data_IF_933061919136
#
_entry.id   IF_933061919136
#
_cell.length_a   1.000
_cell.length_b   1.000
_cell.length_c   1.000
_cell.angle_alpha   90.00
_cell.angle_beta   90.00
_cell.angle_gamma   90.00
#
_symmetry.space_group_name_H-M   'P 1'
#
loop_
_entity.id
_entity.type
_entity.pdbx_description
1 polymer ?
#
# COMPACT_ATOMS: atom_id res chain seq x y z
N UNK A 1 14.20 -14.00 20.21
CA UNK A 1 14.30 -13.74 18.77
C UNK A 1 13.85 -12.04 19.15
N UNK A 2 15.39 -11.41 19.37
CA UNK A 2 15.69 -9.46 19.83
C UNK A 2 14.79 -8.83 19.45
N UNK A 3 13.55 -8.43 19.67
CA UNK A 3 13.20 -6.92 18.73
C UNK A 3 13.76 -5.86 19.04
N UNK A 4 14.89 -5.43 18.25
CA UNK A 4 16.07 -4.21 18.74
C UNK A 4 14.70 -3.01 18.64
N UNK A 5 14.68 -2.84 20.16
CA UNK A 5 13.81 -1.51 20.19
C UNK A 5 14.02 -0.07 19.54
N UNK A 6 15.45 -0.20 18.95
CA UNK A 6 16.04 1.17 18.34
C UNK A 6 15.17 1.17 17.14
N UNK A 7 15.00 0.09 16.52
CA UNK A 7 14.14 0.47 14.76
C UNK A 7 12.59 1.08 15.28
N UNK A 8 12.40 1.13 16.83
CA UNK A 8 10.81 1.53 16.78
C UNK A 8 10.83 3.16 16.95
N UNK A 9 11.84 3.88 17.04
CA UNK A 9 11.82 5.57 17.29
C UNK A 9 12.52 6.12 15.87
N UNK A 10 12.82 4.98 15.32
CA UNK A 10 13.12 5.74 13.70
C UNK A 10 12.23 5.51 12.68
N UNK A 11 11.71 4.40 13.14
CA UNK A 11 10.26 3.93 12.01
C UNK A 11 9.57 4.95 11.67
N UNK A 12 9.14 6.48 12.28
CA UNK A 12 8.30 7.41 11.64
C UNK A 12 8.79 8.59 11.18
N UNK A 13 10.40 8.41 11.27
CA UNK A 13 11.58 8.91 10.68
C UNK A 13 11.33 8.94 8.89
N UNK A 14 11.41 9.81 8.05
CA UNK A 14 11.65 9.80 6.76
C UNK A 14 12.59 9.15 6.16
N UNK A 15 12.42 8.17 5.48
CA UNK A 15 13.38 6.98 4.56
C UNK A 15 12.90 7.08 2.86
N UNK A 16 13.73 7.16 2.30
CA UNK A 16 13.06 7.01 1.51
C UNK A 16 13.87 5.55 0.46
N UNK A 17 13.32 4.79 -0.52
CA UNK A 17 13.76 3.55 -1.21
C UNK A 17 13.20 3.57 -2.64
N UNK A 18 14.69 2.77 -3.12
CA UNK A 18 14.50 2.93 -5.03
C UNK A 18 14.11 1.62 -4.93
N UNK A 19 12.64 1.40 -5.38
CA UNK A 19 11.66 0.45 -5.74
C UNK A 19 11.37 0.37 -7.03
N UNK A 20 10.95 -1.21 -7.56
CA UNK A 20 10.18 -0.99 -8.26
C UNK A 20 8.61 -1.28 -8.41
N UNK A 21 7.64 -0.79 -8.87
CA UNK A 21 6.53 -1.01 -8.78
C UNK A 21 5.84 -1.57 -10.57
N UNK A 22 5.52 -2.39 -9.64
CA UNK A 22 4.46 -3.44 -10.79
C UNK A 22 3.25 -3.00 -11.57
N UNK A 23 3.01 -2.87 -13.02
CA UNK A 23 1.53 -2.39 -13.55
C UNK A 23 1.05 -3.42 -14.38
N UNK A 24 0.05 -3.59 -13.68
CA UNK A 24 -1.26 -4.34 -14.48
C UNK A 24 -0.90 -4.74 -15.67
N UNK A 25 0.17 -4.51 -16.27
CA UNK A 25 0.44 -4.92 -18.22
C UNK A 25 2.28 -5.03 -17.64
N UNK A 26 2.49 -5.81 -16.48
CA UNK A 26 3.17 -6.36 -16.23
C UNK A 26 4.93 -5.68 -16.87
N UNK A 27 4.46 -4.22 -16.84
CA UNK A 27 5.76 -3.64 -16.78
C UNK A 27 6.18 -3.50 -15.54
N UNK A 28 7.47 -2.81 -15.49
CA UNK A 28 7.96 -2.18 -14.69
C UNK A 28 8.25 -0.79 -14.16
N UNK A 29 8.28 -0.14 -13.61
CA UNK A 29 8.47 1.68 -13.60
C UNK A 29 9.11 1.51 -11.86
N UNK A 30 10.66 2.42 -11.88
CA UNK A 30 11.54 2.95 -11.09
C UNK A 30 11.05 3.83 -10.48
N UNK A 31 10.44 3.56 -9.49
CA UNK A 31 10.52 4.68 -8.65
C UNK A 31 11.21 4.89 -6.89
N UNK A 32 10.70 6.35 -6.20
CA UNK A 32 11.42 6.60 -5.38
C UNK A 32 9.82 7.05 -4.24
N UNK A 33 10.38 5.60 -3.20
CA UNK A 33 9.28 5.56 -2.07
C UNK A 33 9.58 6.07 -0.64
N UNK A 34 9.12 7.14 -0.80
CA UNK A 34 8.94 8.17 0.47
C UNK A 34 8.08 7.72 1.47
N UNK A 35 8.72 7.03 2.89
CA UNK A 35 7.76 6.76 4.13
C UNK A 35 8.03 7.22 5.24
N UNK A 36 7.05 8.28 5.83
CA UNK A 36 7.09 8.43 6.97
C UNK A 36 6.15 8.34 8.02
N UNK A 37 6.51 8.54 9.14
CA UNK A 37 4.83 8.82 9.72
C UNK A 37 4.02 9.18 9.83
N UNK A 38 3.68 10.46 8.86
CA UNK A 38 3.17 11.30 8.36
C UNK A 38 2.18 11.00 6.50
N UNK A 39 3.31 10.58 5.84
CA UNK A 39 2.99 10.39 4.90
C UNK A 39 3.69 9.32 3.96
N UNK A 40 2.88 8.67 3.13
CA UNK A 40 3.77 7.93 1.86
C UNK A 40 4.05 8.51 0.85
N UNK A 41 5.22 8.58 -0.24
CA UNK A 41 5.14 9.37 -1.22
C UNK A 41 5.98 8.46 -2.64
N UNK A 42 5.63 8.59 -3.42
CA UNK A 42 5.75 7.57 -4.74
C UNK A 42 6.05 8.71 -5.71
N UNK A 43 7.39 8.38 -6.29
CA UNK A 43 7.84 9.96 -7.12
C UNK A 43 8.54 8.56 -8.32
N UNK A 44 7.71 8.95 -8.96
CA UNK A 44 8.65 8.55 -10.83
C UNK A 44 10.43 8.77 -10.76
N UNK A 45 11.13 7.47 -11.00
CA UNK A 45 12.41 8.19 -11.40
C UNK A 45 12.46 8.37 -12.99
N UNK A 46 12.88 9.79 -12.97
CA UNK A 46 12.84 10.06 -14.77
C UNK A 46 14.03 9.52 -15.22
N UNK A 47 13.94 8.62 -16.12
CA UNK A 47 15.17 7.95 -16.73
C UNK A 47 15.78 9.16 -18.26
N UNK A 48 16.09 10.20 -17.85
CA UNK A 48 16.74 10.86 -19.07
C UNK A 48 17.84 10.41 -20.12
N UNK A 49 17.39 9.02 -20.20
CA UNK A 49 18.70 8.08 -21.39
C UNK A 49 17.81 7.82 -22.03
N UNK A 50 16.90 7.99 -22.83
CA UNK A 50 16.13 8.07 -24.12
C UNK A 50 15.46 8.62 -24.42
N UNK A 51 16.26 9.59 -25.35
CA UNK A 51 15.67 10.71 -26.48
C UNK A 51 14.78 10.19 -27.08
N UNK A 52 12.78 10.89 -27.13
CA UNK A 52 12.08 10.53 -28.00
C UNK A 52 11.01 9.39 -27.62
N UNK A 53 9.71 9.74 -27.37
CA UNK A 53 8.39 9.36 -27.87
C UNK A 53 7.80 8.69 -26.31
N UNK A 54 7.33 9.02 -24.99
CA UNK A 54 6.40 8.92 -24.35
C UNK A 54 5.82 10.04 -23.93
N UNK A 55 5.45 10.97 -24.67
CA UNK A 55 4.45 11.90 -24.19
C UNK A 55 3.42 11.67 -23.73
N UNK A 56 2.58 10.67 -23.38
CA UNK A 56 1.21 10.17 -22.80
C UNK A 56 1.64 9.72 -21.40
N UNK A 57 3.00 9.11 -20.97
CA UNK A 57 2.65 8.13 -19.84
C UNK A 57 3.33 8.94 -18.62
N UNK A 58 3.70 9.84 -18.79
CA UNK A 58 4.15 10.54 -17.13
C UNK A 58 3.47 10.04 -15.84
N UNK A 59 4.12 9.22 -15.50
CA UNK A 59 3.18 8.35 -14.26
C UNK A 59 3.51 9.87 -13.19
N UNK A 60 2.66 10.40 -12.34
CA UNK A 60 2.49 11.50 -11.98
C UNK A 60 3.33 10.98 -10.20
N UNK A 61 3.65 11.80 -9.67
CA UNK A 61 4.33 11.82 -8.20
C UNK A 61 2.71 11.58 -7.37
N UNK A 62 2.63 10.82 -6.74
CA UNK A 62 1.62 10.96 -5.39
C UNK A 62 2.09 10.82 -4.04
N UNK A 63 1.57 11.52 -3.33
CA UNK A 63 1.23 11.54 -1.87
C UNK A 63 0.38 11.07 -1.15
N UNK A 64 0.26 9.88 -0.28
CA UNK A 64 -0.86 9.42 0.75
C UNK A 64 -0.69 10.16 1.96
N UNK A 65 -1.61 10.76 2.81
CA UNK A 65 -1.71 10.49 4.61
C UNK A 65 -1.58 9.00 5.05
N UNK A 66 -0.73 8.85 6.00
CA UNK A 66 -0.57 7.40 6.57
C UNK A 66 -2.03 7.17 7.04
N UNK A 67 -3.17 7.82 7.13
CA UNK A 67 -4.31 7.03 7.65
C UNK A 67 -5.40 6.97 6.66
N UNK A 68 -4.87 7.42 5.63
CA UNK A 68 -5.02 6.62 3.81
C UNK A 68 -4.30 5.01 3.82
N UNK A 69 -3.25 4.56 4.72
CA UNK A 69 -2.90 3.42 4.38
C UNK A 69 -3.54 2.53 5.32
N UNK A 70 -3.61 1.74 4.90
CA UNK A 70 -4.73 0.17 5.94
C UNK A 70 -3.93 -1.30 5.79
N UNK A 71 -3.10 -1.33 5.01
CA UNK A 71 -1.98 -2.88 5.03
C UNK A 71 -0.72 -2.43 4.09
N UNK A 72 -0.06 -3.21 4.51
CA UNK A 72 1.70 -3.34 3.93
C UNK A 72 2.09 -4.55 4.29
N UNK A 73 1.85 -5.81 3.20
CA UNK A 73 2.31 -7.01 3.35
C UNK A 73 3.62 -7.24 2.30
N UNK A 74 4.52 -8.68 3.03
CA UNK A 74 5.06 -9.15 1.37
C UNK A 74 3.89 -10.03 1.24
N UNK A 75 4.11 -10.63 -0.45
CA UNK A 75 3.27 -10.99 -1.16
C UNK A 75 4.05 -12.01 -2.00
N UNK A 76 5.21 -12.21 -1.99
CA UNK A 76 6.19 -12.96 -2.69
C UNK A 76 7.47 -13.02 -2.60
N UNK A 77 8.06 -14.52 -2.26
CA UNK A 77 9.13 -14.56 -1.99
C UNK A 77 10.10 -15.57 -3.61
N UNK A 78 10.82 -14.45 -4.01
CA UNK A 78 11.74 -14.93 -4.87
C UNK A 78 13.30 -14.75 -4.80
N UNK A 79 13.70 -16.12 -4.66
CA UNK A 79 15.43 -16.04 -4.04
C UNK A 79 16.07 -14.85 -3.44
N UNK A 80 16.13 -13.73 -4.57
CA UNK A 80 16.81 -12.48 -4.17
C UNK A 80 15.81 -11.45 -4.63
N UNK A 81 14.49 -11.85 -4.76
CA UNK A 81 13.64 -10.31 -4.77
C UNK A 81 12.64 -11.20 -4.60
N UNK A 82 11.88 -9.45 -3.18
CA UNK A 82 10.51 -9.78 -2.59
C UNK A 82 9.98 -9.06 -3.72
N UNK A 83 8.59 -9.66 -3.72
CA UNK A 83 6.99 -8.40 -3.75
C UNK A 83 6.33 -8.09 -2.52
N UNK A 84 5.67 -6.85 -2.26
CA UNK A 84 5.37 -6.26 -1.03
C UNK A 84 3.97 -5.33 -1.95
N UNK A 85 2.52 -5.62 -0.71
CA UNK A 85 1.70 -4.63 -1.18
C UNK A 85 1.18 -3.80 -0.68
N UNK A 86 1.24 -2.27 -0.83
CA UNK A 86 0.58 -1.45 0.01
C UNK A 86 -0.56 -1.60 -0.29
N UNK A 87 -1.60 -1.48 0.42
CA UNK A 87 -3.40 -0.88 0.33
C UNK A 87 -3.34 0.20 0.59
N UNK A 88 -4.14 1.07 0.03
CA UNK A 88 -4.61 2.40 0.62
C UNK A 88 -6.13 2.34 0.80
N UNK A 89 -7.13 3.15 1.31
CA UNK A 89 -8.49 3.67 1.07
C UNK A 89 -8.74 4.94 -0.10
N UNK A 90 -9.40 4.42 -1.18
CA UNK A 90 -9.37 5.80 -2.14
C UNK A 90 -10.05 6.59 -1.73
N UNK A 91 -11.16 6.12 -0.62
CA UNK A 91 -12.13 7.07 -0.20
C UNK A 91 -11.97 8.35 0.21
N UNK A 92 -11.11 8.27 1.21
CA UNK A 92 -9.92 9.68 1.72
C UNK A 92 -9.46 10.31 0.75
N UNK A 93 -9.38 9.82 -0.38
CA UNK A 93 -8.19 10.82 -1.41
C UNK A 93 -9.57 11.98 -2.09
N UNK A 94 -10.71 11.29 -2.31
CA UNK A 94 -11.96 12.12 -2.82
C UNK A 94 -12.88 12.83 -1.90
N UNK A 95 -12.48 12.27 -0.33
CA UNK A 95 -13.02 13.53 0.57
C UNK A 95 -13.05 14.81 0.82
N UNK A 96 -11.50 14.92 0.12
CA UNK A 96 -11.08 16.43 0.47
C UNK A 96 -11.84 17.48 -0.81
N UNK A 97 -12.78 16.90 -1.36
CA UNK A 97 -13.37 17.64 -2.42
C UNK A 97 -15.10 17.71 -2.21
N UNK A 98 -15.53 18.68 -1.80
CA UNK A 98 -16.37 19.00 -1.38
C UNK A 98 -17.37 17.96 -1.67
N UNK A 99 -17.90 17.70 -0.43
CA UNK A 99 -19.02 16.19 -0.28
C UNK A 99 -20.43 16.79 -0.14
N UNK A 100 -21.16 17.88 -0.64
CA UNK A 100 -22.18 18.30 -0.94
C UNK A 100 -22.97 18.01 -1.70
N UNK A 101 -22.58 17.33 -2.83
CA UNK A 101 -23.47 16.81 -4.13
C UNK A 101 -24.05 15.10 -4.29
N UNK A 102 -23.35 14.69 -3.14
CA UNK A 102 -23.89 12.91 -3.92
C UNK A 102 -24.34 12.21 -2.78
N UNK A 103 -24.44 13.12 -1.62
CA UNK A 103 -25.51 12.74 -0.76
C UNK A 103 -27.07 12.49 -0.70
N UNK A 104 -27.49 11.38 -1.53
CA UNK A 104 -28.45 10.16 -1.56
C UNK A 104 -28.58 9.32 -2.78
N UNK A 105 -27.86 8.26 -3.03
CA UNK A 105 -28.86 6.95 -3.21
C UNK A 105 -28.50 5.75 -2.91
N UNK A 106 -29.34 5.16 -2.02
CA UNK A 106 -28.74 4.02 -1.27
C UNK A 106 -28.11 2.95 -1.66
N UNK A 107 -27.41 2.14 -0.74
CA UNK A 107 -26.87 0.59 -0.85
C UNK A 107 -26.43 0.56 0.71
N UNK A 108 -26.68 -0.57 1.35
CA UNK A 108 -25.91 -0.84 2.56
C UNK A 108 -24.68 -1.25 2.46
N UNK A 109 -23.72 -1.19 3.71
CA UNK A 109 -22.25 -1.57 4.25
C UNK A 109 -21.30 -0.50 3.43
N UNK A 110 -20.76 0.12 4.08
CA UNK A 110 -19.46 0.43 3.81
C UNK A 110 -18.61 0.64 2.86
N UNK A 111 -19.02 1.63 1.47
CA UNK A 111 -18.40 1.47 0.50
C UNK A 111 -16.90 1.57 0.44
N UNK A 112 -15.90 1.28 1.02
CA UNK A 112 -14.60 0.92 1.08
C UNK A 112 -13.78 0.80 -0.14
N UNK A 113 -13.03 1.80 -0.79
CA UNK A 113 -12.42 1.96 -2.13
C UNK A 113 -11.31 1.52 -2.01
N UNK A 114 -11.26 0.10 -1.54
CA UNK A 114 -9.24 0.00 -1.20
C UNK A 114 -9.00 -0.41 -2.20
N UNK A 115 -7.39 0.25 -2.95
CA UNK A 115 -6.29 0.09 -4.10
C UNK A 115 -5.42 -0.26 -3.67
N UNK A 116 -4.75 -0.94 -4.21
CA UNK A 116 -3.10 -1.33 -4.22
C UNK A 116 -1.95 -0.95 -5.05
N UNK A 117 -1.05 -1.03 -4.76
CA UNK A 117 0.63 -1.36 -5.37
C UNK A 117 1.35 -2.38 -4.89
N UNK A 118 1.74 -2.85 -6.10
CA UNK A 118 2.57 -3.81 -5.86
C UNK A 118 4.15 -3.44 -6.52
N UNK A 119 5.13 -3.95 -5.13
CA UNK A 119 6.32 -3.32 -5.37
C UNK A 119 7.24 -4.43 -5.55
N UNK A 120 8.18 -4.20 -6.46
CA UNK A 120 9.49 -5.30 -6.38
C UNK A 120 10.48 -4.61 -6.03
N UNK A 121 11.39 -5.06 -4.71
CA UNK A 121 12.91 -5.03 -4.41
C UNK A 121 13.37 -6.22 -3.94
N UNK A 122 14.87 -6.18 -3.42
CA UNK A 122 15.49 -6.99 -2.87
C UNK A 122 14.72 -7.43 -1.86
N UNK A 123 14.71 -8.75 -1.33
CA UNK A 123 14.18 -9.24 0.32
C UNK A 123 14.29 -8.66 1.36
N UNK A 124 15.44 -8.10 1.25
CA UNK A 124 16.17 -7.44 2.77
C UNK A 124 15.22 -6.00 2.93
N UNK A 125 15.52 -5.48 1.54
CA UNK A 125 14.77 -4.17 1.58
C UNK A 125 13.20 -4.24 1.70
N UNK A 126 12.57 -4.99 1.01
CA UNK A 126 10.77 -5.67 1.11
C UNK A 126 10.57 -5.47 2.69
N UNK A 127 11.16 -6.40 3.11
CA UNK A 127 10.83 -6.53 4.74
C UNK A 127 11.62 -5.75 5.39
N UNK A 128 12.24 -4.81 5.54
CA UNK A 128 12.51 -3.61 6.29
C UNK A 128 11.69 -2.46 5.76
N UNK A 129 10.74 -2.11 4.57
CA UNK A 129 9.77 -1.62 4.33
C UNK A 129 8.82 -1.65 5.17
N UNK A 130 8.25 -3.01 5.04
CA UNK A 130 7.86 -3.58 5.27
C UNK A 130 7.16 -3.35 7.02
N UNK A 131 8.59 -3.78 7.77
CA UNK A 131 8.36 -3.53 8.93
C UNK A 131 8.34 -1.99 9.39
N UNK A 132 8.78 -1.25 8.90
CA UNK A 132 8.76 0.02 8.62
C UNK A 132 7.20 0.61 8.96
N UNK A 133 6.69 0.04 7.72
CA UNK A 133 5.15 1.06 7.50
C UNK A 133 3.89 0.28 8.49
N UNK A 134 4.36 -1.10 9.07
CA UNK A 134 3.28 -1.55 9.81
C UNK A 134 3.57 -1.11 11.40
N UNK A 135 4.66 -0.74 11.86
CA UNK A 135 5.63 -0.04 12.98
C UNK A 135 4.64 1.20 12.85
N UNK A 136 4.53 1.56 12.02
CA UNK A 136 3.95 3.30 12.09
C UNK A 136 2.47 2.97 12.06
N UNK A 137 1.49 2.43 11.34
CA UNK A 137 0.55 2.01 11.45
C UNK A 137 0.33 1.30 13.04
N UNK A 138 1.07 0.69 13.68
CA UNK A 138 0.45 0.14 15.06
C UNK A 138 0.82 1.34 16.01
N UNK A 139 1.51 2.53 15.76
CA UNK A 139 1.77 3.37 17.00
C UNK A 139 0.70 4.39 16.40
N UNK A 140 -0.15 4.45 15.35
CA UNK A 140 -1.51 5.27 14.97
C UNK A 140 -2.86 4.54 14.96
N UNK A 141 -3.99 4.79 15.60
CA UNK A 141 -5.08 4.57 16.10
C UNK A 141 -5.94 4.78 14.93
N UNK A 142 -5.74 3.96 14.00
CA UNK A 142 -6.30 4.34 12.51
C UNK A 142 -7.94 3.66 12.33
N UNK A 143 -8.79 3.65 12.51
CA UNK A 143 -10.70 3.29 12.52
C UNK A 143 -10.13 2.46 11.27
N UNK A 144 -9.97 3.27 10.07
CA UNK A 144 -10.07 2.90 8.28
C UNK A 144 -9.55 1.24 8.42
N UNK A 145 -8.31 1.08 9.16
CA UNK A 145 -7.58 -0.06 9.18
C UNK A 145 -8.46 -0.83 9.82
N UNK A 146 -9.30 -0.69 11.08
CA UNK A 146 -9.55 -1.33 12.20
C UNK A 146 -10.67 -2.12 11.13
N UNK A 147 -11.55 -1.43 10.40
CA UNK A 147 -12.72 -1.60 9.14
C UNK A 147 -12.04 -2.81 8.52
N UNK A 148 -11.00 -2.16 8.04
CA UNK A 148 -10.31 -3.03 6.83
C UNK A 148 -9.63 -4.55 6.94
N UNK A 149 -9.03 -4.36 8.38
CA UNK A 149 -9.16 -5.74 9.03
C UNK A 149 -10.28 -6.49 9.24
N UNK A 150 -11.91 -6.04 9.61
CA UNK A 150 -12.81 -6.90 9.97
C UNK A 150 -13.06 -7.36 8.47
N UNK A 151 -12.40 -6.67 7.65
CA UNK A 151 -13.56 -7.28 5.84
C UNK A 151 -12.62 -8.47 5.51
N UNK A 152 -11.14 -8.43 5.70
CA UNK A 152 -10.35 -9.39 5.62
C UNK A 152 -10.68 -10.21 6.11
N UNK A 153 -11.07 -10.57 7.88
CA UNK A 153 -11.25 -11.43 8.16
C UNK A 153 -12.10 -12.25 7.78
N UNK A 154 -13.56 -11.74 7.61
CA UNK A 154 -14.76 -11.62 7.31
C UNK A 154 -14.64 -12.91 5.86
N UNK A 155 -13.95 -12.09 4.88
CA UNK A 155 -13.29 -12.99 3.66
C UNK A 155 -12.46 -13.82 3.75
N UNK A 156 -12.04 -14.08 4.58
CA UNK A 156 -11.22 -15.24 5.27
C UNK A 156 -12.04 -16.26 5.51
N UNK A 157 -12.79 -16.27 6.33
CA UNK A 157 -13.97 -17.00 7.01
C UNK A 157 -14.67 -17.90 6.02
N UNK A 158 -15.45 -17.17 5.05
CA UNK A 158 -16.22 -17.32 3.71
C UNK A 158 -15.29 -18.50 3.02
N UNK A 159 -14.00 -18.59 3.09
CA UNK A 159 -13.20 -19.34 2.32
C UNK A 159 -13.09 -20.86 2.98
N UNK A 160 -13.34 -20.90 4.14
CA UNK A 160 -13.23 -22.37 5.08
C UNK A 160 -14.49 -22.61 5.11
N UNK A 161 -15.31 -22.57 4.43
CA UNK A 161 -16.83 -22.87 4.64
C UNK A 161 -17.20 -23.96 3.05
N UNK A 162 -16.11 -23.62 2.77
CA UNK A 162 -16.32 -24.84 0.96
C UNK A 162 -15.45 -25.80 1.31
N UNK A 163 -15.58 -26.68 2.46
CA UNK A 163 -15.69 -27.93 2.50
C UNK A 163 -16.47 -28.88 1.79
N UNK A 164 -16.57 -29.67 0.53
CA UNK A 164 -17.05 -30.43 0.45
C UNK A 164 -17.37 -31.52 0.97
N UNK A 165 -18.71 -31.76 1.32
CA UNK A 165 -19.69 -32.88 1.96
C UNK A 165 -19.39 -33.70 1.30
N UNK A 166 -19.24 -35.41 1.95
CA UNK A 166 -19.24 -36.54 1.10
C UNK A 166 -20.30 -36.72 0.57
N UNK A 167 -19.96 -37.04 -0.87
CA UNK A 167 -20.74 -37.62 -1.79
C UNK A 167 -21.24 -39.48 -1.53
#
# INVERSE_FOLDING_TARGET
LIHNPWHNLEAPLYQSYRVYMLNKFRTKSEILLGVSGEKIEIDPVINNKTGSRYIWNKQKAVTYDIDAIVACDLTQNKSNKATFRLVYDQSSVLSNVDSCVYGSLGTTLSNHNYKHYDFEVEYRVADEIVQKINHILDLRSNPKRKDYLAIREDKSHRRKSFTFGPR
#
